data_IF_227448391997
#
_entry.id   IF_227448391997
#
_cell.length_a   1.000
_cell.length_b   1.000
_cell.length_c   1.000
_cell.angle_alpha   90.00
_cell.angle_beta   90.00
_cell.angle_gamma   90.00
#
_symmetry.space_group_name_H-M   'P 1'
#
loop_
_entity.id
_entity.type
_entity.pdbx_description
1 polymer ?
#
# COMPACT_ATOMS: atom_id res chain seq x y z
N UNK A 1 6.78 -33.56 -44.48
CA UNK A 1 5.92 -34.02 -43.38
C UNK A 1 6.68 -34.25 -42.18
N UNK A 2 7.70 -33.06 -42.07
CA UNK A 2 8.32 -32.99 -40.75
C UNK A 2 8.55 -31.53 -39.90
N UNK A 3 7.35 -30.58 -40.80
CA UNK A 3 7.09 -29.64 -39.95
C UNK A 3 5.35 -29.59 -39.04
N UNK A 4 5.06 -30.21 -38.82
CA UNK A 4 3.75 -29.90 -38.03
C UNK A 4 4.16 -30.80 -36.84
N UNK A 5 5.14 -31.35 -36.52
CA UNK A 5 5.21 -32.25 -34.90
C UNK A 5 5.97 -31.17 -34.45
N UNK A 6 7.21 -29.81 -34.48
CA UNK A 6 7.54 -28.68 -33.98
C UNK A 6 6.94 -27.91 -33.47
N UNK A 7 5.64 -27.49 -33.64
CA UNK A 7 5.01 -26.72 -33.59
C UNK A 7 4.01 -27.08 -32.69
N UNK A 8 3.53 -28.33 -32.25
CA UNK A 8 2.72 -28.76 -31.35
C UNK A 8 3.78 -28.91 -29.55
N UNK A 9 4.95 -29.14 -30.17
CA UNK A 9 5.39 -29.31 -28.72
C UNK A 9 6.13 -28.03 -27.63
N UNK A 10 5.87 -26.58 -28.79
CA UNK A 10 6.23 -25.38 -28.67
C UNK A 10 5.14 -24.99 -27.52
N UNK A 11 3.69 -25.47 -28.31
CA UNK A 11 2.30 -25.00 -27.77
C UNK A 11 2.17 -25.80 -26.75
N UNK A 12 2.57 -26.60 -25.97
CA UNK A 12 2.26 -27.90 -25.24
C UNK A 12 3.05 -27.11 -23.93
N UNK A 13 4.40 -26.74 -24.17
CA UNK A 13 5.50 -25.90 -23.44
C UNK A 13 4.99 -24.67 -23.09
N UNK A 14 4.17 -23.69 -23.49
CA UNK A 14 3.48 -22.41 -23.13
C UNK A 14 2.32 -22.75 -22.44
N UNK A 15 1.86 -23.95 -22.28
CA UNK A 15 0.79 -23.98 -20.79
C UNK A 15 0.85 -24.56 -19.76
N UNK A 16 2.66 -25.31 -19.72
CA UNK A 16 2.60 -25.21 -18.69
C UNK A 16 3.30 -23.85 -17.38
N UNK A 17 3.51 -23.15 -17.90
CA UNK A 17 3.35 -22.19 -17.82
C UNK A 17 2.10 -20.97 -16.31
N UNK A 18 1.09 -22.03 -16.47
CA UNK A 18 -0.11 -21.76 -15.65
C UNK A 18 0.71 -21.84 -14.51
N UNK A 19 0.55 -20.73 -13.48
CA UNK A 19 0.62 -20.32 -12.33
C UNK A 19 0.52 -21.58 -11.15
N UNK A 20 1.76 -21.73 -10.76
CA UNK A 20 1.51 -22.75 -9.62
C UNK A 20 2.01 -21.35 -8.72
N UNK A 21 0.52 -21.24 -7.84
CA UNK A 21 0.21 -20.90 -6.58
C UNK A 21 1.21 -21.79 -6.00
N UNK A 22 2.49 -21.24 -5.33
CA UNK A 22 3.41 -21.60 -4.60
C UNK A 22 3.17 -21.92 -2.88
N UNK A 23 2.68 -23.09 -2.68
CA UNK A 23 2.05 -23.63 -1.05
C UNK A 23 2.15 -22.44 -0.13
N UNK A 24 1.47 -22.38 0.77
CA UNK A 24 1.79 -21.72 2.03
C UNK A 24 3.33 -21.64 2.70
N UNK A 25 3.28 -20.80 3.07
CA UNK A 25 5.23 -21.14 3.34
C UNK A 25 4.56 -21.81 5.54
N UNK A 26 4.68 -23.46 5.35
CA UNK A 26 4.47 -24.46 6.16
C UNK A 26 4.80 -23.33 7.47
N UNK A 27 3.99 -23.66 8.25
CA UNK A 27 4.13 -22.85 10.07
C UNK A 27 4.40 -24.44 10.85
N UNK A 28 5.06 -24.25 11.76
CA UNK A 28 4.96 -25.31 12.88
C UNK A 28 3.75 -25.53 13.48
N UNK A 29 3.60 -27.00 13.86
CA UNK A 29 1.87 -27.13 14.07
C UNK A 29 1.75 -26.28 15.41
N UNK A 30 2.64 -25.52 16.26
CA UNK A 30 2.31 -24.83 17.46
C UNK A 30 2.06 -23.61 17.08
N UNK A 31 2.78 -23.09 16.08
CA UNK A 31 2.20 -21.53 15.17
C UNK A 31 1.01 -21.16 14.67
N UNK A 32 0.59 -23.02 14.20
CA UNK A 32 -0.58 -22.91 13.79
C UNK A 32 -1.30 -22.51 14.74
N UNK A 33 -1.60 -23.63 16.04
CA UNK A 33 -2.71 -23.28 17.06
C UNK A 33 -2.37 -22.08 17.32
N UNK A 34 -1.49 -21.07 17.50
CA UNK A 34 -1.39 -19.64 17.52
C UNK A 34 -2.33 -18.86 16.38
N UNK A 35 -2.41 -19.07 15.25
CA UNK A 35 -2.81 -18.69 14.29
C UNK A 35 -4.21 -18.42 14.21
N UNK A 36 -4.74 -19.85 15.33
CA UNK A 36 -6.54 -20.10 15.32
C UNK A 36 -6.93 -19.13 16.82
N UNK A 37 -5.96 -18.67 17.28
CA UNK A 37 -6.56 -17.83 18.62
C UNK A 37 -6.60 -16.50 18.17
N UNK A 38 -5.72 -15.50 17.12
CA UNK A 38 -5.76 -14.67 16.62
C UNK A 38 -6.98 -13.92 16.29
N UNK A 39 -6.69 -12.57 16.50
CA UNK A 39 -7.88 -11.71 16.04
C UNK A 39 -8.66 -11.79 14.66
N UNK A 40 -9.13 -11.64 13.99
CA UNK A 40 -9.79 -12.00 12.30
C UNK A 40 -8.59 -10.52 11.97
N UNK A 41 -8.30 -10.78 10.72
CA UNK A 41 -7.64 -9.66 10.15
C UNK A 41 -8.50 -8.40 9.28
N UNK A 42 -8.24 -7.54 9.18
CA UNK A 42 -9.14 -6.25 8.40
C UNK A 42 -8.27 -5.60 6.88
N UNK A 43 -8.38 -5.20 5.76
CA UNK A 43 -7.09 -4.69 4.85
C UNK A 43 -7.14 -3.48 5.16
N UNK A 44 -6.26 -2.88 5.64
CA UNK A 44 -6.54 -1.16 5.48
C UNK A 44 -5.23 -0.69 4.12
N UNK A 45 -6.40 -0.36 2.84
CA UNK A 45 -5.81 0.18 1.61
C UNK A 45 -5.27 0.95 1.84
N UNK A 46 -4.14 1.84 1.15
CA UNK A 46 -2.99 2.56 1.14
C UNK A 46 -2.53 2.96 -0.21
N UNK A 47 -2.72 4.00 -0.54
CA UNK A 47 -2.25 4.53 -2.05
C UNK A 47 -1.23 5.29 -2.27
N UNK A 48 0.01 5.35 -3.09
CA UNK A 48 1.19 6.17 -2.71
C UNK A 48 1.51 6.93 -4.09
N UNK A 49 2.14 7.82 -4.32
CA UNK A 49 2.25 8.66 -5.04
C UNK A 49 1.00 9.57 -5.68
N UNK A 50 0.10 9.31 -5.53
CA UNK A 50 -1.13 10.38 -5.75
C UNK A 50 -1.11 11.87 -5.48
N UNK A 51 -2.16 12.53 -6.15
CA UNK A 51 -2.93 12.09 -6.93
C UNK A 51 -2.75 12.09 -8.04
N UNK A 52 -3.67 11.17 -9.04
CA UNK A 52 -3.22 12.13 -10.64
C UNK A 52 -4.03 13.45 -11.23
N UNK A 53 -3.07 14.02 -11.95
CA UNK A 53 -3.83 15.12 -12.62
C UNK A 53 -4.40 14.80 -13.88
N UNK A 54 -4.11 13.69 -14.66
CA UNK A 54 -4.94 13.63 -15.94
C UNK A 54 -6.60 14.18 -15.99
N UNK A 55 -6.60 14.66 -17.43
CA UNK A 55 -7.63 15.53 -17.39
C UNK A 55 -8.96 14.48 -18.07
N UNK A 56 -8.59 13.23 -18.71
CA UNK A 56 -9.39 12.08 -19.02
C UNK A 56 -8.86 10.79 -18.50
N UNK A 57 -9.90 10.13 -18.14
CA UNK A 57 -9.74 8.35 -17.55
C UNK A 57 -8.55 8.66 -16.24
N UNK A 58 -8.66 9.11 -15.29
CA UNK A 58 -7.70 10.18 -14.23
C UNK A 58 -8.03 8.81 -13.23
N UNK A 59 -6.91 7.97 -13.13
CA UNK A 59 -6.59 6.84 -12.68
C UNK A 59 -7.12 6.65 -11.11
N UNK A 60 -6.49 7.63 -10.13
CA UNK A 60 -7.38 8.31 -8.61
C UNK A 60 -8.64 8.34 -8.81
N UNK A 61 -9.26 8.86 -9.72
CA UNK A 61 -11.03 8.99 -10.02
C UNK A 61 -11.77 7.33 -9.74
N UNK A 62 -10.72 7.12 -10.78
CA UNK A 62 -11.68 5.41 -10.94
C UNK A 62 -11.29 4.72 -9.76
N UNK A 63 -10.00 4.95 -8.60
CA UNK A 63 -9.99 3.78 -7.83
C UNK A 63 -10.65 4.66 -6.64
N UNK A 64 -11.25 5.46 -6.40
CA UNK A 64 -11.80 6.04 -5.43
C UNK A 64 -13.43 5.72 -6.10
N UNK A 65 -14.10 5.49 -7.25
CA UNK A 65 -15.66 5.28 -7.65
C UNK A 65 -15.08 3.71 -6.98
N UNK A 66 -14.76 2.77 -7.46
CA UNK A 66 -14.28 1.62 -7.66
C UNK A 66 -14.37 1.09 -6.10
N UNK A 67 -13.82 1.97 -5.20
CA UNK A 67 -13.88 1.67 -3.64
C UNK A 67 -15.16 1.98 -3.16
N UNK A 68 -16.04 3.11 -3.42
CA UNK A 68 -17.13 3.40 -2.97
C UNK A 68 -18.23 2.36 -3.53
N UNK A 69 -17.90 1.62 -4.74
CA UNK A 69 -19.00 0.49 -5.47
C UNK A 69 -18.28 -0.15 -5.86
N UNK A 70 -18.15 -1.09 -5.19
CA UNK A 70 -17.91 -2.82 -6.05
C UNK A 70 -18.42 -3.60 -5.01
N UNK A 71 -18.04 -4.99 -5.92
CA UNK A 71 -19.00 -6.22 -5.43
C UNK A 71 -18.42 -6.99 -4.04
N UNK A 72 -17.38 -6.38 -3.77
CA UNK A 72 -16.75 -7.17 -2.70
C UNK A 72 -17.26 -6.67 -1.02
N UNK A 73 -17.26 -4.73 -1.29
CA UNK A 73 -17.93 -4.52 0.03
C UNK A 73 -17.85 -2.66 -0.51
N UNK A 74 -18.67 -2.19 -0.72
CA UNK A 74 -19.17 -1.08 -1.35
C UNK A 74 -18.86 0.09 -0.20
N UNK A 75 -18.35 1.29 -0.14
CA UNK A 75 -18.06 2.14 0.60
C UNK A 75 -16.66 2.13 1.49
N UNK A 76 -15.80 1.31 0.98
CA UNK A 76 -14.37 1.38 1.42
C UNK A 76 -13.39 2.44 1.42
N UNK A 77 -13.01 3.20 2.74
CA UNK A 77 -12.09 3.65 3.00
C UNK A 77 -10.48 3.43 3.06
N UNK A 78 -9.75 4.36 2.40
CA UNK A 78 -8.18 4.13 2.58
C UNK A 78 -7.48 5.45 2.79
N UNK A 79 -6.31 4.90 2.90
CA UNK A 79 -5.44 6.69 2.92
C UNK A 79 -4.94 6.58 1.76
N UNK A 80 -4.43 8.11 1.62
CA UNK A 80 -4.24 7.88 0.16
C UNK A 80 -2.97 9.27 0.69
N UNK A 81 -1.48 8.58 0.34
CA UNK A 81 -0.32 9.51 0.87
C UNK A 81 0.23 10.37 -0.45
N UNK A 82 0.07 11.88 -0.50
CA UNK A 82 0.16 12.38 -1.94
C UNK A 82 1.37 13.00 -2.05
N UNK A 83 1.62 13.36 -3.21
CA UNK A 83 2.56 13.84 -3.66
C UNK A 83 2.35 15.68 -4.14
N UNK A 84 2.22 16.53 -3.14
CA UNK A 84 1.54 18.45 -2.89
C UNK A 84 2.18 19.00 -4.10
N UNK A 85 3.53 18.68 -4.49
CA UNK A 85 4.04 19.56 -5.70
C UNK A 85 4.56 19.41 -6.62
N UNK A 86 3.99 17.72 -7.24
CA UNK A 86 4.65 17.23 -8.34
C UNK A 86 3.63 17.68 -9.21
N UNK A 87 4.13 18.27 -10.65
CA UNK A 87 3.41 19.05 -11.60
C UNK A 87 2.68 18.09 -12.56
N UNK A 88 2.52 16.83 -12.37
CA UNK A 88 1.40 15.73 -12.60
C UNK A 88 0.40 15.21 -11.69
N UNK A 89 0.78 15.95 -10.16
CA UNK A 89 -0.27 15.25 -9.15
C UNK A 89 -0.43 16.52 -8.17
N UNK A 90 -0.22 16.66 -7.17
CA UNK A 90 -1.23 17.84 -6.33
C UNK A 90 -0.33 19.16 -6.36
N UNK A 91 0.87 18.89 -7.32
CA UNK A 91 1.46 20.27 -7.70
C UNK A 91 0.52 21.04 -8.72
N UNK A 92 -0.53 20.48 -9.43
CA UNK A 92 -1.53 20.96 -10.24
C UNK A 92 -2.96 21.62 -9.98
N UNK A 93 -3.04 22.36 -10.62
CA UNK A 93 -4.94 23.08 -10.14
C UNK A 93 -6.06 21.53 -10.01
N UNK A 94 -5.34 20.85 -11.25
CA UNK A 94 -6.36 19.17 -10.93
C UNK A 94 -6.12 18.22 -10.70
N UNK A 95 -4.87 18.29 -10.11
CA UNK A 95 -4.36 17.51 -8.77
C UNK A 95 -5.06 17.84 -7.49
N UNK A 96 -4.79 18.94 -7.63
CA UNK A 96 -6.10 19.54 -6.32
C UNK A 96 -6.94 19.00 -5.95
N UNK A 97 -7.99 19.11 -7.39
CA UNK A 97 -8.89 19.04 -7.34
C UNK A 97 -9.43 17.33 -7.30
N UNK A 98 -8.47 16.57 -7.39
CA UNK A 98 -8.29 15.46 -7.13
C UNK A 98 -8.71 14.83 -6.09
N UNK A 99 -7.69 15.66 -4.63
CA UNK A 99 -7.31 15.42 -3.96
C UNK A 99 -8.65 15.91 -2.97
N UNK A 100 -9.25 16.99 -3.79
CA UNK A 100 -10.58 17.16 -2.50
C UNK A 100 -11.47 16.35 -2.88
N UNK A 101 -12.16 15.43 -3.91
CA UNK A 101 -12.20 14.36 -4.28
C UNK A 101 -12.26 13.24 -3.11
N UNK A 102 -11.08 12.98 -2.95
CA UNK A 102 -10.30 12.12 -2.06
C UNK A 102 -11.07 12.31 -1.19
N UNK A 103 -10.84 13.66 -0.47
CA UNK A 103 -11.21 13.86 1.27
C UNK A 103 -12.68 13.71 1.31
N UNK A 104 -13.72 14.47 0.00
CA UNK A 104 -15.02 14.71 0.28
C UNK A 104 -15.72 13.09 -0.28
N UNK A 105 -14.92 11.55 -0.92
CA UNK A 105 -15.36 10.72 -0.78
C UNK A 105 -15.06 10.15 0.98
N UNK A 106 -14.84 10.59 2.13
CA UNK A 106 -14.12 10.32 3.35
C UNK A 106 -12.54 9.43 3.56
N UNK A 107 -12.28 9.51 2.59
CA UNK A 107 -10.60 8.99 2.50
C UNK A 107 -9.73 9.95 3.68
N UNK A 108 -8.97 9.57 3.88
CA UNK A 108 -7.55 10.40 4.89
C UNK A 108 -6.79 10.39 3.61
N UNK A 109 -6.33 11.64 3.71
CA UNK A 109 -5.33 12.36 3.52
C UNK A 109 -3.58 12.39 4.07
N UNK A 110 -2.69 11.83 3.05
CA UNK A 110 -1.42 11.55 4.18
C UNK A 110 -0.35 12.48 3.34
N UNK A 111 1.03 12.54 4.11
CA UNK A 111 1.76 13.08 3.77
C UNK A 111 2.63 12.04 2.42
N UNK A 112 3.10 11.73 1.72
CA UNK A 112 4.29 11.55 1.08
C UNK A 112 5.62 12.41 0.61
N UNK A 113 5.39 13.23 -0.24
CA UNK A 113 6.17 14.41 -0.55
C UNK A 113 5.62 15.98 -0.95
N UNK A 114 6.24 16.70 -0.82
CA UNK A 114 6.18 18.18 -1.27
C UNK A 114 7.65 18.22 -2.22
N UNK A 115 8.04 17.57 -3.15
CA UNK A 115 8.80 17.55 -4.19
C UNK A 115 8.52 17.65 -5.27
N UNK A 116 8.96 18.51 -6.48
CA UNK A 116 8.51 18.39 -8.07
C UNK A 116 8.71 16.68 -8.67
N UNK A 117 9.70 15.97 -8.22
CA UNK A 117 10.23 14.81 -7.92
C UNK A 117 9.91 13.99 -6.81
N UNK A 118 9.74 12.51 -7.09
CA UNK A 118 9.25 11.66 -6.30
C UNK A 118 10.80 11.74 -5.60
N UNK A 119 11.37 12.27 -4.70
CA UNK A 119 12.96 12.66 -3.97
C UNK A 119 13.00 11.68 -2.56
N UNK A 120 13.72 10.92 -2.39
CA UNK A 120 13.90 10.32 -1.49
C UNK A 120 14.34 11.24 -0.38
N UNK A 121 13.92 11.43 0.64
CA UNK A 121 13.91 12.27 1.72
C UNK A 121 15.33 12.35 2.61
N UNK A 122 15.82 11.19 2.68
CA UNK A 122 17.25 11.02 3.23
C UNK A 122 18.33 11.71 2.36
N UNK A 123 17.86 12.36 0.96
CA UNK A 123 19.17 12.45 0.46
C UNK A 123 19.00 14.27 -0.10
N UNK A 124 17.85 14.80 0.84
CA UNK A 124 17.42 16.31 1.02
C UNK A 124 18.17 16.78 2.05
N UNK A 125 18.87 17.78 1.81
CA UNK A 125 19.33 18.30 3.23
C UNK A 125 18.23 18.81 3.86
N UNK A 126 18.44 19.47 5.48
CA UNK A 126 17.97 19.97 6.63
C UNK A 126 16.76 20.84 5.91
N UNK A 127 17.62 21.73 5.63
CA UNK A 127 16.34 23.29 4.75
C UNK A 127 15.47 22.37 3.92
N UNK A 128 15.92 22.01 2.94
CA UNK A 128 14.82 21.29 1.52
C UNK A 128 14.02 20.23 2.38
N UNK A 129 14.60 19.06 3.26
CA UNK A 129 13.70 18.31 3.70
C UNK A 129 12.40 19.25 5.11
N UNK A 130 13.26 20.69 5.69
CA UNK A 130 11.96 20.98 6.77
C UNK A 130 10.94 21.58 6.14
N UNK A 131 11.50 22.32 4.35
CA UNK A 131 10.51 23.15 3.17
C UNK A 131 9.79 22.36 3.25
N UNK A 132 9.66 21.13 2.59
CA UNK A 132 8.87 19.70 2.03
C UNK A 132 7.55 19.52 3.11
N UNK A 133 8.28 19.12 4.31
CA UNK A 133 7.52 19.12 5.33
C UNK A 133 6.67 19.99 4.94
N UNK A 134 6.40 21.14 5.92
CA UNK A 134 6.36 22.13 6.10
C UNK A 134 4.94 22.52 4.87
N UNK A 135 5.41 22.72 3.98
CA UNK A 135 4.67 23.01 2.62
C UNK A 135 3.50 21.95 2.65
N UNK A 136 4.22 20.49 2.52
CA UNK A 136 3.37 19.65 2.28
C UNK A 136 2.23 19.57 3.06
N UNK A 137 2.99 19.59 4.50
CA UNK A 137 1.64 19.29 5.84
C UNK A 137 0.59 20.54 5.33
N UNK A 138 1.24 22.14 4.76
CA UNK A 138 0.11 23.31 4.35
C UNK A 138 -0.52 22.92 3.68
N UNK A 139 -0.51 22.16 2.18
CA UNK A 139 -1.38 21.65 1.32
C UNK A 139 -2.35 20.80 1.71
N UNK A 140 -1.88 19.64 2.47
CA UNK A 140 -3.09 18.76 2.83
C UNK A 140 -4.30 19.70 3.71
N UNK A 141 -3.27 20.69 4.72
CA UNK A 141 -4.55 21.11 5.73
C UNK A 141 -5.36 22.46 4.90
N UNK A 142 -4.43 22.61 3.80
CA UNK A 142 -5.75 23.57 2.65
C UNK A 142 -6.96 22.80 2.34
N UNK A 143 -7.06 21.72 2.52
CA UNK A 143 -7.93 20.97 2.12
C UNK A 143 -8.89 20.40 2.97
N UNK A 144 -7.81 19.82 3.89
CA UNK A 144 -8.73 18.95 4.94
C UNK A 144 -9.24 19.82 5.99
N UNK A 145 -8.70 20.72 6.33
CA UNK A 145 -8.73 21.98 7.62
C UNK A 145 -7.59 21.10 8.70
N UNK A 146 -7.11 20.43 8.87
CA UNK A 146 -6.20 19.58 9.47
C UNK A 146 -5.04 19.59 8.87
N UNK A 147 -3.74 19.24 9.69
CA UNK A 147 -2.15 18.81 9.40
C UNK A 147 -2.27 17.34 9.44
N UNK A 148 -1.81 16.50 8.45
CA UNK A 148 -1.62 15.39 8.22
C UNK A 148 -1.03 14.33 9.29
N UNK A 149 -1.33 13.62 9.77
CA UNK A 149 -0.80 12.81 11.30
C UNK A 149 0.00 11.57 10.42
N UNK A 150 0.13 11.72 9.50
CA UNK A 150 0.48 10.08 9.04
C UNK A 150 1.82 10.94 7.60
N UNK A 151 2.88 10.05 7.86
CA UNK A 151 3.62 10.39 6.60
C UNK A 151 4.57 8.38 6.09
N UNK A 152 4.14 8.52 4.84
CA UNK A 152 4.80 7.03 4.28
C UNK A 152 5.91 8.32 3.31
N UNK A 153 7.24 7.44 3.85
CA UNK A 153 8.37 8.24 3.28
C UNK A 153 8.78 7.77 1.72
N UNK A 154 8.81 8.23 0.80
CA UNK A 154 9.30 7.64 -0.41
C UNK A 154 10.31 6.81 -0.43
N UNK A 155 9.81 5.75 -1.54
CA UNK A 155 11.04 4.14 -1.45
C UNK A 155 10.83 3.77 0.43
N UNK A 156 9.73 4.04 0.59
CA UNK A 156 9.52 3.27 2.43
C UNK A 156 10.72 3.58 3.25
N UNK A 157 11.99 4.69 2.46
CA UNK A 157 12.76 4.57 3.22
C UNK A 157 12.98 5.85 3.91
N UNK A 158 13.64 5.59 5.64
CA UNK A 158 13.82 6.98 6.12
C UNK A 158 15.21 6.43 7.28
N UNK A 159 15.96 7.18 7.78
CA UNK A 159 16.85 7.29 8.60
C UNK A 159 16.54 8.07 10.16
N UNK A 160 17.78 8.08 11.05
CA UNK A 160 17.08 9.09 12.37
C UNK A 160 17.07 10.25 12.59
N UNK A 161 17.39 10.78 11.33
CA UNK A 161 17.50 12.16 11.11
C UNK A 161 16.37 12.46 10.14
N UNK A 162 15.91 11.71 9.44
CA UNK A 162 14.29 12.32 8.76
C UNK A 162 13.02 11.67 9.39
N UNK A 163 13.12 10.68 10.21
CA UNK A 163 12.54 10.04 11.40
C UNK A 163 12.01 11.22 11.94
N UNK A 164 12.88 11.89 12.89
CA UNK A 164 12.77 12.54 14.13
C UNK A 164 12.29 13.81 13.33
N UNK A 165 12.38 14.30 11.89
CA UNK A 165 11.60 15.71 11.29
C UNK A 165 10.15 15.47 11.19
N UNK A 166 10.03 14.13 10.74
CA UNK A 166 8.57 13.63 10.75
C UNK A 166 7.61 13.86 12.34
N UNK A 167 8.33 13.22 13.07
CA UNK A 167 7.93 13.35 14.65
C UNK A 167 7.68 15.40 15.14
N UNK A 168 9.07 15.80 14.43
CA UNK A 168 8.43 17.40 15.37
C UNK A 168 7.82 17.80 14.09
N UNK A 169 6.79 17.44 12.94
CA UNK A 169 6.16 17.77 12.19
C UNK A 169 4.72 17.03 13.18
N UNK A 170 4.26 16.46 13.59
CA UNK A 170 3.54 15.54 14.05
C UNK A 170 3.18 14.37 13.36
N UNK A 171 3.99 13.78 12.80
CA UNK A 171 3.52 12.72 11.56
C UNK A 171 4.29 11.88 11.64
N UNK A 172 3.41 10.66 11.78
CA UNK A 172 3.99 9.32 11.93
C UNK A 172 4.13 8.41 10.89
N UNK A 173 5.28 7.20 10.67
CA UNK A 173 5.55 6.59 10.08
C UNK A 173 5.10 5.70 9.58
N UNK A 174 3.87 5.37 8.19
CA UNK A 174 3.10 4.02 8.53
C UNK A 174 4.09 3.63 6.83
N UNK A 175 4.12 2.24 7.09
CA UNK A 175 5.14 1.57 6.34
C UNK A 175 3.70 0.74 5.74
N UNK A 176 4.21 -0.82 4.76
CA UNK A 176 3.14 -1.67 4.52
C UNK A 176 3.58 -2.71 4.75
N UNK A 177 2.45 -3.99 5.17
CA UNK A 177 2.65 -5.49 4.89
C UNK A 177 2.66 -6.00 3.50
N UNK A 178 1.91 -5.61 2.53
CA UNK A 178 1.85 -6.14 1.19
C UNK A 178 1.80 -5.38 0.28
N UNK A 179 2.20 -5.62 -0.87
CA UNK A 179 2.26 -4.60 -2.13
C UNK A 179 1.63 -5.17 -3.21
N UNK A 180 1.26 -4.31 -3.92
CA UNK A 180 0.85 -4.96 -5.06
C UNK A 180 1.61 -5.17 -6.58
N UNK A 181 2.41 -4.34 -5.93
CA UNK A 181 3.75 -4.34 -7.37
C UNK A 181 3.28 -3.84 -8.26
N UNK A 182 2.72 -2.83 -8.36
CA UNK A 182 2.01 -1.65 -9.33
C UNK A 182 2.49 -0.45 -9.49
N UNK A 183 3.77 -0.53 -8.91
CA UNK A 183 4.72 0.69 -9.22
C UNK A 183 5.36 0.40 -10.29
N UNK A 184 6.09 1.56 -10.90
CA UNK A 184 6.76 1.58 -11.32
C UNK A 184 8.37 1.04 -11.30
N UNK A 185 8.27 -0.63 -11.86
CA UNK A 185 9.54 -1.61 -11.30
C UNK A 185 10.17 -1.59 -12.97
N UNK A 186 11.28 -1.36 -13.36
CA UNK A 186 11.87 -1.47 -14.78
C UNK A 186 11.12 -1.09 -15.69
N UNK A 187 10.63 0.33 -15.41
CA UNK A 187 10.10 0.94 -16.54
C UNK A 187 8.24 1.14 -16.91
N UNK A 188 7.81 -0.35 -16.29
CA UNK A 188 6.79 -0.67 -16.45
C UNK A 188 5.66 -0.47 -15.30
N UNK A 189 4.35 0.10 -15.22
CA UNK A 189 3.61 0.27 -14.19
C UNK A 189 2.14 -0.97 -14.63
N UNK A 190 2.47 -2.66 -14.36
CA UNK A 190 1.87 -3.45 -14.17
C UNK A 190 2.09 -4.15 -13.48
N UNK A 191 0.82 -5.37 -13.19
CA UNK A 191 1.60 -6.35 -12.10
C UNK A 191 1.03 -8.03 -12.61
N UNK A 192 1.82 -8.47 -13.89
CA UNK A 192 0.69 -9.51 -14.19
C UNK A 192 0.59 -10.54 -13.29
N UNK A 193 1.79 -10.67 -11.93
CA UNK A 193 1.73 -11.82 -11.59
C UNK A 193 0.75 -11.00 -9.82
N UNK A 194 -0.19 -10.40 -9.81
CA UNK A 194 -0.54 -9.81 -8.84
C UNK A 194 -1.25 -10.96 -7.94
N UNK A 195 -1.82 -11.76 -8.86
CA UNK A 195 -2.43 -12.67 -7.32
C UNK A 195 -1.44 -13.09 -6.73
N UNK A 196 -0.28 -13.97 -7.49
CA UNK A 196 0.66 -14.55 -6.42
C UNK A 196 1.82 -13.90 -5.72
N UNK A 197 1.52 -12.85 -6.15
CA UNK A 197 2.82 -11.67 -5.12
C UNK A 197 2.15 -11.31 -3.95
N UNK A 198 0.90 -11.24 -4.21
CA UNK A 198 -0.55 -10.59 -2.73
C UNK A 198 -0.60 -12.34 -1.86
N UNK A 199 -0.51 -13.37 -2.37
CA UNK A 199 -0.57 -14.42 -1.74
C UNK A 199 0.68 -14.95 -1.03
N UNK A 200 1.70 -14.77 -1.57
CA UNK A 200 3.41 -15.48 -1.32
C UNK A 200 3.16 -13.72 -0.02
N UNK A 201 3.19 -12.74 -0.35
CA UNK A 201 3.47 -11.44 0.74
C UNK A 201 2.55 -11.91 2.23
N UNK A 202 1.27 -11.97 1.80
CA UNK A 202 0.49 -12.38 2.66
C UNK A 202 0.85 -13.88 3.84
N UNK A 203 1.17 -14.82 3.01
CA UNK A 203 1.75 -16.24 3.45
C UNK A 203 2.81 -15.55 4.37
N UNK A 204 4.09 -14.52 4.21
CA UNK A 204 4.79 -14.02 5.04
C UNK A 204 4.00 -13.02 6.43
N UNK A 205 3.35 -12.54 6.17
CA UNK A 205 2.21 -12.21 7.58
C UNK A 205 1.46 -12.72 8.16
N UNK A 206 0.66 -13.65 7.43
CA UNK A 206 0.71 -14.74 8.11
C UNK A 206 1.12 -15.37 9.65
N UNK A 207 2.75 -15.38 9.26
CA UNK A 207 3.87 -16.06 10.17
C UNK A 207 3.40 -15.06 11.53
N UNK A 208 3.51 -14.14 10.98
CA UNK A 208 3.45 -12.85 11.64
C UNK A 208 2.69 -12.43 12.62
N UNK A 209 1.33 -12.68 11.93
CA UNK A 209 -0.15 -12.57 12.75
C UNK A 209 0.40 -13.65 13.69
N UNK A 210 0.94 -14.91 13.45
CA UNK A 210 0.56 -16.07 14.32
C UNK A 210 1.64 -15.96 15.61
N UNK A 211 2.59 -15.48 15.52
CA UNK A 211 3.63 -14.36 16.52
C UNK A 211 2.94 -13.37 17.20
N UNK A 212 2.45 -13.16 16.89
CA UNK A 212 1.29 -11.82 17.70
C UNK A 212 2.12 -10.53 17.50
N UNK A 213 3.39 -10.24 16.37
CA UNK A 213 3.89 -8.90 16.14
C UNK A 213 3.14 -8.08 15.68
N UNK A 214 1.76 -8.16 15.16
CA UNK A 214 0.68 -7.50 14.71
C UNK A 214 -0.06 -6.93 15.47
N UNK A 215 -0.48 -5.43 16.02
CA UNK A 215 -1.39 -5.16 17.01
C UNK A 215 -2.65 -5.26 16.79
N UNK A 216 -3.55 -5.81 17.52
CA UNK A 216 -4.94 -5.72 17.39
C UNK A 216 -5.60 -4.49 18.32
N UNK A 217 -6.51 -4.12 17.18
CA UNK A 217 -7.11 -3.30 17.03
C UNK A 217 -8.83 -3.25 16.74
N UNK A 218 -9.58 -2.51 17.96
CA UNK A 218 -10.94 -2.40 17.77
C UNK A 218 -11.79 -3.98 17.31
N UNK A 219 -10.80 -5.14 17.67
CA UNK A 219 -11.04 -6.41 17.78
C UNK A 219 -10.15 -7.33 16.51
N UNK A 220 -9.91 -6.25 15.52
CA UNK A 220 -9.43 -6.73 14.42
C UNK A 220 -7.63 -6.28 14.00
N UNK A 221 -7.30 -7.24 13.38
CA UNK A 221 -5.28 -6.97 12.89
C UNK A 221 -5.53 -6.05 11.87
N UNK A 222 -5.14 -5.09 11.63
CA UNK A 222 -5.14 -4.24 10.60
C UNK A 222 -3.76 -4.50 9.90
N UNK A 223 -4.20 -5.43 8.64
CA UNK A 223 -2.92 -5.60 7.16
C UNK A 223 -3.42 -4.17 5.99
N UNK A 224 -1.46 -3.93 6.22
CA UNK A 224 -1.56 -2.77 5.62
C UNK A 224 -1.19 -3.15 4.17
N UNK A 225 -2.00 -2.46 3.05
CA UNK A 225 -1.39 -2.97 1.72
C UNK A 225 -1.28 -1.90 1.06
N UNK A 226 -0.28 -1.63 0.35
CA UNK A 226 0.16 -0.57 -0.51
C UNK A 226 0.03 -0.99 -1.97
N UNK A 227 -0.66 0.63 -2.75
CA UNK A 227 -1.51 0.53 -4.23
C UNK A 227 -0.66 2.05 -4.71
N UNK A 228 -0.82 1.79 -6.02
CA UNK A 228 -0.25 3.35 -6.33
C UNK A 228 -1.50 3.90 -7.34
N UNK A 229 -2.20 4.80 -6.90
CA UNK A 229 -3.48 5.20 -7.29
C UNK A 229 -3.52 6.34 -8.70
N UNK A 230 -2.05 6.39 -9.14
CA UNK A 230 -1.52 7.35 -10.33
C UNK A 230 -1.65 6.31 -11.56
N UNK A 231 -2.07 4.96 -10.94
CA UNK A 231 -1.06 3.99 -11.75
C UNK A 231 -2.51 3.38 -12.78
N UNK A 232 -2.91 3.75 -14.08
CA UNK A 232 -3.90 3.24 -15.26
C UNK A 232 -4.39 1.51 -14.86
N UNK A 233 -3.02 1.14 -14.49
CA UNK A 233 -3.63 -0.84 -14.63
C UNK A 233 -3.82 -1.02 -13.25
N UNK A 234 -3.50 0.21 -12.21
CA UNK A 234 -3.97 -0.57 -10.94
C UNK A 234 -5.86 -0.30 -10.85
N UNK A 235 -5.89 1.05 -11.45
CA UNK A 235 -7.10 1.53 -11.44
C UNK A 235 -8.21 0.77 -12.34
N UNK A 236 -7.75 0.03 -13.30
CA UNK A 236 -8.60 -1.06 -13.88
C UNK A 236 -8.69 -2.14 -13.33
N UNK A 237 -7.89 -2.34 -12.53
CA UNK A 237 -7.85 -4.25 -11.67
C UNK A 237 -8.22 -3.79 -9.93
N UNK A 238 -8.96 -2.42 -10.00
CA UNK A 238 -8.89 -2.57 -8.76
C UNK A 238 -10.10 -3.39 -7.82
N UNK A 239 -11.47 -3.73 -8.70
CA UNK A 239 -12.28 -4.65 -8.09
C UNK A 239 -11.57 -5.98 -7.90
N UNK A 240 -11.06 -6.45 -9.14
CA UNK A 240 -10.14 -7.50 -8.57
C UNK A 240 -8.82 -7.50 -7.95
N UNK A 241 -8.37 -6.22 -7.40
CA UNK A 241 -7.43 -6.77 -6.37
C UNK A 241 -7.98 -6.73 -4.85
N UNK A 242 -9.59 -6.21 -4.93
CA UNK A 242 -9.92 -6.45 -3.93
C UNK A 242 -10.35 -8.19 -3.61
N UNK A 243 -11.19 -8.75 -4.42
CA UNK A 243 -11.21 -10.39 -5.01
C UNK A 243 -9.60 -10.67 -4.28
N UNK A 244 -8.70 -10.72 -5.06
CA UNK A 244 -7.54 -11.31 -4.90
C UNK A 244 -7.24 -11.09 -3.14
N UNK A 245 -7.23 -10.05 -2.64
CA UNK A 245 -6.79 -10.37 -1.24
C UNK A 245 -7.79 -10.67 -0.63
N UNK A 246 -8.78 -11.13 -0.94
CA UNK A 246 -9.94 -12.07 -0.11
C UNK A 246 -9.35 -13.68 -0.51
N UNK A 247 -9.27 -13.90 -1.26
CA UNK A 247 -9.02 -15.26 -1.69
C UNK A 247 -7.56 -15.10 -1.23
N UNK A 248 -6.41 -14.28 -1.44
CA UNK A 248 -5.84 -14.52 -0.59
C UNK A 248 -5.21 -15.41 1.36
N UNK A 249 -6.51 -14.51 1.42
CA UNK A 249 -6.47 -14.69 3.40
C UNK A 249 -7.02 -16.50 3.40
N UNK A 250 -8.42 -16.16 2.24
CA UNK A 250 -8.86 -17.51 2.34
C UNK A 250 -7.76 -18.66 2.27
N UNK A 251 -6.61 -18.49 1.17
CA UNK A 251 -5.88 -19.83 0.87
C UNK A 251 -5.02 -19.40 2.14
N UNK A 252 -4.72 -18.49 2.54
CA UNK A 252 -3.68 -18.88 3.83
C UNK A 252 -4.24 -19.19 4.78
N UNK A 253 -5.33 -19.73 5.37
CA UNK A 253 -6.08 -20.41 6.69
C UNK A 253 -6.55 -18.63 7.75
N UNK A 254 -6.48 -17.46 6.86
CA UNK A 254 -6.47 -16.27 7.66
C UNK A 254 -8.11 -16.10 7.66
N UNK A 255 -8.62 -16.03 8.87
CA UNK A 255 -9.79 -15.01 9.42
C UNK A 255 -9.82 -13.96 8.67
N UNK A 256 -10.78 -13.34 8.46
CA UNK A 256 -11.01 -11.97 7.98
C UNK A 256 -12.35 -11.37 8.71
N UNK A 257 -12.25 -10.20 9.16
CA UNK A 257 -13.32 -9.45 9.72
C UNK A 257 -14.70 -9.89 8.36
N UNK A 258 -15.63 -9.77 9.25
CA UNK A 258 -17.53 -9.79 8.84
C UNK A 258 -17.19 -8.57 7.68
N UNK A 259 -16.89 -7.27 7.72
CA UNK A 259 -16.43 -6.40 7.07
C UNK A 259 -14.29 -6.36 7.14
N UNK A 260 -14.05 -6.98 5.80
CA UNK A 260 -12.78 -7.42 5.10
C UNK A 260 -12.08 -6.27 5.10
N UNK A 261 -12.54 -4.98 4.90
CA UNK A 261 -12.02 -3.55 4.74
C UNK A 261 -12.68 -2.69 5.45
N UNK A 262 -12.37 -1.80 5.74
CA UNK A 262 -12.55 -0.42 6.59
C UNK A 262 -13.41 0.60 5.77
N UNK A 263 -14.27 0.67 6.65
CA UNK A 263 -16.04 1.53 5.46
C UNK A 263 -15.94 2.81 6.58
N UNK A 264 -15.30 2.83 7.44
CA UNK A 264 -15.29 4.24 8.69
C UNK A 264 -13.88 5.00 8.29
N UNK A 265 -13.98 6.29 8.31
CA UNK A 265 -12.81 7.09 7.99
C UNK A 265 -11.77 7.27 9.54
N UNK A 266 -12.66 7.40 10.71
CA UNK A 266 -12.27 6.95 12.06
C UNK A 266 -11.41 5.71 12.42
N UNK A 267 -12.28 4.96 11.69
CA UNK A 267 -11.50 3.62 12.11
C UNK A 267 -10.22 3.53 11.47
N UNK A 268 -10.20 3.96 10.19
CA UNK A 268 -9.19 4.07 8.89
C UNK A 268 -7.31 4.74 10.10
N UNK A 269 -8.30 5.86 10.52
CA UNK A 269 -7.07 6.59 11.15
C UNK A 269 -6.65 5.83 12.49
N UNK A 270 -7.46 5.03 13.48
CA UNK A 270 -6.99 4.08 14.77
C UNK A 270 -6.28 3.07 14.08
N UNK A 271 -6.52 2.54 13.20
CA UNK A 271 -5.76 1.19 12.59
C UNK A 271 -4.41 1.73 12.07
N UNK A 272 -4.60 3.19 11.15
CA UNK A 272 -3.13 3.59 10.81
C UNK A 272 -2.15 3.59 11.72
N UNK A 273 -2.58 4.67 12.58
CA UNK A 273 -1.90 5.17 13.63
C UNK A 273 -1.48 4.03 14.72
N UNK A 274 -2.30 2.93 14.55
CA UNK A 274 -1.70 1.76 15.43
C UNK A 274 -0.85 0.99 14.56
N UNK A 275 -0.59 0.99 13.56
CA UNK A 275 0.83 0.06 12.52
C UNK A 275 1.60 1.05 11.97
N UNK A 276 1.69 2.32 12.67
CA UNK A 276 3.18 3.21 12.31
C UNK A 276 4.01 2.62 13.21
N UNK A 277 5.36 2.68 12.87
CA UNK A 277 6.70 2.87 13.33
C UNK A 277 6.79 3.55 14.92
N UNK A 278 6.97 2.91 15.73
CA UNK A 278 7.15 4.02 17.33
C UNK A 278 8.54 4.11 17.08
N UNK A 279 9.30 3.33 17.19
CA UNK A 279 10.87 4.07 17.32
C UNK A 279 11.87 3.64 16.35
N UNK A 280 12.45 4.59 15.56
CA UNK A 280 13.56 4.58 14.70
C UNK A 280 14.19 3.15 14.54
N UNK A 281 14.58 2.83 15.40
CA UNK A 281 15.28 1.21 15.62
C UNK A 281 14.53 -0.22 15.61
N UNK A 282 13.20 0.23 15.66
CA UNK A 282 12.41 -0.99 15.71
C UNK A 282 12.20 -1.37 14.35
N UNK A 283 12.42 -2.87 14.14
CA UNK A 283 12.57 -4.10 13.13
C UNK A 283 11.54 -3.57 11.96
N UNK A 284 11.80 -3.60 10.54
CA UNK A 284 11.37 -3.03 9.53
C UNK A 284 11.38 -4.49 9.00
N UNK A 285 9.96 -4.90 8.34
CA UNK A 285 9.60 -5.61 7.66
C UNK A 285 8.74 -5.21 6.57
N UNK A 286 9.58 -5.05 4.95
CA UNK A 286 8.73 -4.46 3.76
C UNK A 286 8.74 -5.94 3.20
N UNK A 287 7.96 -5.42 2.25
CA UNK A 287 7.46 -6.57 0.73
C UNK A 287 8.12 -7.10 -0.06
N UNK A 288 8.74 -8.50 0.09
CA UNK A 288 9.42 -8.63 -0.81
C UNK A 288 11.16 -8.08 -1.23
N UNK A 289 11.56 -7.67 -2.15
CA UNK A 289 13.16 -7.06 -2.36
C UNK A 289 13.36 -5.89 -1.31
N UNK A 290 11.95 -5.33 -1.48
CA UNK A 290 12.31 -4.20 -0.16
C UNK A 290 12.73 -4.26 1.00
N UNK A 291 12.90 -5.35 1.47
CA UNK A 291 13.17 -6.17 2.26
C UNK A 291 15.43 -6.07 2.77
N UNK A 292 15.20 -6.15 1.58
CA UNK A 292 16.84 -6.54 1.34
C UNK A 292 17.37 -5.00 1.34
N UNK A 293 16.79 -4.27 0.29
CA UNK A 293 17.50 -2.82 0.17
C UNK A 293 17.58 -2.40 1.42
N UNK A 294 16.28 -2.48 2.41
CA UNK A 294 16.12 -2.12 3.33
C UNK A 294 17.70 -2.30 4.36
N UNK A 295 17.76 -3.56 4.33
CA UNK A 295 18.60 -3.76 5.61
C UNK A 295 19.96 -3.96 4.87
N UNK A 296 20.46 -3.44 3.45
CA UNK A 296 21.62 -3.13 2.82
C UNK A 296 22.30 -1.37 3.44
N UNK A 297 21.13 -0.59 3.44
CA UNK A 297 21.08 0.54 3.73
C UNK A 297 20.88 0.95 5.04
N UNK A 298 20.71 0.00 6.06
CA UNK A 298 20.56 0.44 7.64
C UNK A 298 22.01 0.05 8.43
N UNK A 299 22.98 0.40 7.34
CA UNK A 299 24.44 0.23 8.04
C UNK A 299 25.02 1.24 8.17
#
# INVERSE_FOLDING_TARGET
>A
MKSFATAIALFALALSLGGCISAPIALTPQTEQRLQTQAPIRFLLTFDDGPSASGYNNPSRSVVADLNNNPVLPGIKAVFFLQTEAARSGGSARGRKTMEREFAAGHVLAFHTATAFHTNHRWLNDATLEHTLTEGAADIAAITGARPVLVRPPFWNYDKRTFAAYQRHGMHVLLTDLSANDGKIWGFNASPRRRANLYRQLSVVRERIALGELPTVEGVIPVVVTFHDINRYTARHMQEYLQILMDSARVNGLKTAAEPFYTDTAQVERAAIARTVKNVDDPVHLPGIWNLVWDADSH
#
